data_IF_774031844417
#
_entry.id   IF_774031844417
#
_cell.length_a   1.000
_cell.length_b   1.000
_cell.length_c   1.000
_cell.angle_alpha   90.00
_cell.angle_beta   90.00
_cell.angle_gamma   90.00
#
_symmetry.space_group_name_H-M   'P 1'
#
loop_
_entity.id
_entity.type
_entity.pdbx_description
1 polymer ?
#
# COMPACT_ATOMS: atom_id res chain seq x y z
N UNK A 1 -9.66 -13.70 13.78
CA UNK A 1 -9.77 -12.73 12.99
C UNK A 1 -10.17 -11.72 12.77
N UNK A 2 -9.20 -10.59 13.17
CA UNK A 2 -9.38 -8.89 13.13
C UNK A 2 -7.89 -8.14 12.88
N UNK A 3 -8.24 -7.07 12.12
CA UNK A 3 -7.24 -6.00 11.73
C UNK A 3 -6.97 -5.40 12.88
N UNK A 4 -5.47 -5.78 13.10
CA UNK A 4 -4.72 -5.06 14.69
C UNK A 4 -3.90 -3.66 14.38
N UNK A 5 -3.57 -4.12 13.11
CA UNK A 5 -2.70 -2.72 12.69
C UNK A 5 -2.63 -2.67 11.29
N UNK A 6 -1.90 -1.78 10.66
CA UNK A 6 -1.71 -1.16 9.18
C UNK A 6 -0.50 -0.48 9.21
N UNK A 7 0.22 -0.47 7.90
CA UNK A 7 1.43 0.43 7.55
C UNK A 7 1.33 1.00 6.30
N UNK A 8 1.87 2.38 6.22
CA UNK A 8 1.45 3.04 4.80
C UNK A 8 2.54 3.19 4.25
N UNK A 9 2.39 3.09 2.99
CA UNK A 9 3.69 3.39 2.22
C UNK A 9 3.92 4.34 1.10
N UNK A 10 4.60 4.83 0.50
CA UNK A 10 4.22 5.88 -0.51
C UNK A 10 5.93 5.42 -1.47
N UNK A 11 5.65 4.66 -2.83
CA UNK A 11 6.68 4.30 -3.35
C UNK A 11 6.84 5.57 -5.07
N UNK A 12 7.90 5.90 -4.95
CA UNK A 12 8.29 6.91 -6.09
C UNK A 12 8.55 6.00 -7.31
N UNK A 13 7.93 5.89 -8.42
CA UNK A 13 8.21 5.34 -9.73
C UNK A 13 9.53 6.13 -9.91
N UNK A 14 9.73 4.62 -11.01
CA UNK A 14 11.60 5.30 -11.62
C UNK A 14 10.47 6.10 -13.18
N UNK A 15 11.50 6.51 -13.37
CA UNK A 15 11.31 6.98 -14.72
C UNK A 15 11.03 6.14 -16.12
N UNK A 16 10.23 6.52 -17.13
CA UNK A 16 9.24 7.66 -17.39
C UNK A 16 8.14 7.51 -16.62
N UNK A 17 7.42 6.79 -15.22
CA UNK A 17 6.66 7.13 -14.58
C UNK A 17 5.36 6.27 -15.11
N UNK A 18 5.31 5.58 -16.11
CA UNK A 18 4.37 4.13 -16.32
C UNK A 18 3.44 4.26 -15.49
N UNK A 19 1.95 4.60 -15.06
CA UNK A 19 1.30 3.90 -14.33
C UNK A 19 1.05 5.39 -13.06
N UNK A 20 2.18 6.02 -13.18
CA UNK A 20 1.78 7.57 -11.73
C UNK A 20 2.76 7.38 -11.85
N UNK A 21 3.41 8.90 -11.03
CA UNK A 21 5.02 8.95 -10.23
C UNK A 21 4.87 8.58 -8.89
N UNK A 22 3.92 8.04 -7.88
CA UNK A 22 4.02 7.86 -6.83
C UNK A 22 2.37 6.97 -6.67
N UNK A 23 2.70 5.68 -5.90
CA UNK A 23 2.18 4.45 -5.45
C UNK A 23 1.53 4.73 -4.03
N UNK A 24 0.76 4.64 -3.60
CA UNK A 24 -0.05 4.65 -2.02
C UNK A 24 -0.42 3.32 -2.04
N UNK A 25 0.94 2.16 -0.76
CA UNK A 25 0.49 0.87 -0.38
C UNK A 25 -0.33 1.35 1.07
N UNK A 26 -0.66 0.01 0.95
CA UNK A 26 -1.67 -0.43 2.84
C UNK A 26 -0.75 -1.73 3.14
N UNK A 27 -0.34 -2.12 3.90
CA UNK A 27 -0.06 -3.52 4.51
C UNK A 27 -0.80 -3.20 5.77
N UNK A 28 -1.78 -4.51 5.85
CA UNK A 28 -2.98 -4.50 6.91
C UNK A 28 -2.20 -5.81 7.93
N UNK A 29 -2.03 -5.72 8.72
CA UNK A 29 -1.62 -7.21 9.81
C UNK A 29 -3.26 -7.29 10.69
N UNK A 30 -3.54 -8.81 11.06
CA UNK A 30 -4.17 -9.10 11.72
C UNK A 30 -3.29 -9.82 12.75
N UNK A 31 -4.81 -9.99 14.17
CA UNK A 31 -4.28 -11.13 15.34
C UNK A 31 -4.10 -12.40 14.89
N UNK A 32 -4.12 -12.46 13.93
CA UNK A 32 -3.49 -14.26 13.39
C UNK A 32 -2.36 -13.89 12.93
N UNK A 33 -1.92 -12.85 12.44
CA UNK A 33 -0.62 -13.06 11.60
C UNK A 33 -0.74 -12.73 10.46
N UNK A 34 -1.66 -12.78 9.95
CA UNK A 34 -1.79 -12.61 8.27
C UNK A 34 -1.72 -11.40 7.73
N UNK A 35 -1.05 -10.83 6.91
CA UNK A 35 -0.53 -9.72 6.40
C UNK A 35 -1.38 -9.57 4.68
N UNK A 36 -2.02 -8.48 5.00
CA UNK A 36 -2.78 -8.44 3.58
C UNK A 36 -2.47 -6.75 2.84
N UNK A 37 -2.24 -7.27 1.29
CA UNK A 37 -1.60 -5.84 1.21
C UNK A 37 -2.45 -5.25 0.10
N UNK A 38 -2.81 -4.03 0.36
CA UNK A 38 -4.16 -3.18 -1.32
C UNK A 38 -3.18 -1.70 -1.38
N UNK A 39 -4.20 -1.27 -2.85
CA UNK A 39 -2.75 -0.07 -3.48
C UNK A 39 -4.56 0.74 -2.83
N UNK A 40 -4.36 2.24 -2.63
CA UNK A 40 -5.03 3.23 -2.61
C UNK A 40 -4.60 4.40 -4.04
N UNK A 41 -5.62 4.69 -5.07
CA UNK A 41 -4.99 5.51 -6.48
C UNK A 41 -5.23 6.52 -5.60
N UNK A 42 -4.07 7.08 -5.50
CA UNK A 42 -3.83 8.05 -4.84
C UNK A 42 -3.36 9.77 -6.06
N UNK A 43 -3.87 9.52 -7.10
CA UNK A 43 -3.15 10.56 -8.53
C UNK A 43 -4.37 10.61 -9.15
N UNK A 44 -4.67 11.89 -9.61
CA UNK A 44 -5.94 12.65 -10.47
C UNK A 44 -4.62 13.45 -11.11
#
# INVERSE_FOLDING_TARGET
MQVTGFKTMVVEAEEPYIGGRYFLFLELHTDEGITGLGERIAGY
#
